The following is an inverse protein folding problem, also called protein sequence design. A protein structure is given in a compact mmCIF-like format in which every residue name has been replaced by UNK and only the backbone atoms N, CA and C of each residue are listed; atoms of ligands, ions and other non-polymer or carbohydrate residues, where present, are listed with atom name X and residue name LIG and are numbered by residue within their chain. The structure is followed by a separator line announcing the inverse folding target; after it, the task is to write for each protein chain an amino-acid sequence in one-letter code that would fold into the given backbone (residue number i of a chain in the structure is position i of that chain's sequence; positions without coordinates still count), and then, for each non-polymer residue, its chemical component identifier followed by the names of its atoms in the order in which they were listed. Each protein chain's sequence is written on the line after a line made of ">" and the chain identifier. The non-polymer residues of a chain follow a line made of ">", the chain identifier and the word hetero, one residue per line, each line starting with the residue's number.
data_IF_077411073865
#
_entry.id   IF_077411073865
#
_cell.length_a   1.000
_cell.length_b   1.000
_cell.length_c   1.000
_cell.angle_alpha   90.00
_cell.angle_beta   90.00
_cell.angle_gamma   90.00
#
_symmetry.space_group_name_H-M   'P 1'
#
loop_
_entity.id
_entity.type
_entity.pdbx_description
1 polymer ?
#
# COMPACT_ATOMS: atom_id res chain seq x y z
N UNK A 1 81.80 8.89 15.99
CA UNK A 1 81.76 9.35 14.78
C UNK A 1 80.91 11.02 14.90
N UNK A 2 81.84 11.94 14.96
CA UNK A 2 80.90 13.28 14.81
C UNK A 2 79.42 13.62 15.71
N UNK A 3 79.39 14.85 16.18
CA UNK A 3 80.25 16.01 16.10
C UNK A 3 79.31 16.80 16.39
N UNK A 4 80.34 18.22 17.26
CA UNK A 4 79.59 19.41 18.32
C UNK A 4 79.13 20.10 17.24
N UNK A 5 78.15 20.29 18.46
CA UNK A 5 77.08 22.09 17.98
C UNK A 5 77.02 22.97 19.29
N UNK A 6 77.64 23.18 19.75
CA UNK A 6 77.65 24.86 19.98
C UNK A 6 76.34 25.47 20.12
N UNK A 7 75.53 26.06 20.83
CA UNK A 7 74.72 26.70 21.74
C UNK A 7 74.96 27.97 22.32
N UNK A 8 75.25 29.35 21.97
CA UNK A 8 75.87 30.50 21.65
C UNK A 8 75.10 31.37 23.69
N UNK A 9 75.69 31.03 24.25
CA UNK A 9 75.44 31.87 25.42
C UNK A 9 75.26 33.49 25.11
N UNK A 10 73.96 33.70 24.99
CA UNK A 10 73.42 34.65 24.62
C UNK A 10 73.13 35.87 25.97
N UNK A 11 74.11 36.54 26.55
CA UNK A 11 74.54 37.50 27.66
C UNK A 11 72.98 38.19 28.08
N UNK A 12 71.93 38.04 28.18
CA UNK A 12 71.02 38.57 28.94
C UNK A 12 71.50 39.48 30.40
N UNK A 13 72.19 40.83 30.12
CA UNK A 13 72.14 41.95 30.74
C UNK A 13 71.22 41.85 31.89
N UNK A 14 70.52 41.44 33.02
CA UNK A 14 69.67 41.93 33.89
C UNK A 14 70.26 43.96 34.52
N UNK A 15 69.99 44.12 33.44
CA UNK A 15 69.56 46.08 34.40
C UNK A 15 68.76 45.73 35.03
N UNK A 16 68.63 45.37 36.74
CA UNK A 16 67.88 45.86 37.79
C UNK A 16 67.55 47.43 37.70
N UNK A 17 66.88 47.53 37.06
CA UNK A 17 66.37 49.41 37.04
C UNK A 17 65.49 49.02 38.13
N UNK A 18 65.53 49.32 39.20
CA UNK A 18 64.99 49.70 40.61
C UNK A 18 64.34 51.28 40.31
N UNK A 19 63.18 50.65 39.47
CA UNK A 19 62.07 52.14 39.73
C UNK A 19 61.59 52.11 41.16
N UNK A 20 62.14 52.79 42.11
CA UNK A 20 61.55 53.25 42.96
C UNK A 20 60.37 54.47 42.40
N UNK A 21 59.26 54.38 42.32
CA UNK A 21 58.18 54.52 41.33
C UNK A 21 58.76 56.30 41.96
N UNK A 22 58.52 56.87 41.13
CA UNK A 22 57.88 58.53 40.90
C UNK A 22 56.58 58.35 41.41
N UNK A 23 56.34 58.33 42.83
CA UNK A 23 55.07 59.06 43.33
C UNK A 23 54.61 59.98 42.68
N UNK A 24 54.35 60.12 41.74
CA UNK A 24 53.20 61.57 40.85
C UNK A 24 51.94 61.46 41.19
N UNK A 25 51.10 62.05 41.81
CA UNK A 25 49.62 61.67 41.96
C UNK A 25 49.14 61.72 41.03
N UNK A 26 49.94 62.66 39.75
CA UNK A 26 49.30 62.99 38.27
C UNK A 26 49.80 61.95 37.10
N UNK A 27 50.75 60.73 37.68
CA UNK A 27 50.71 59.67 36.94
C UNK A 27 49.75 58.77 37.32
N UNK A 28 48.68 58.78 37.03
CA UNK A 28 47.48 57.04 36.98
C UNK A 28 48.51 56.18 36.02
N UNK A 29 48.15 54.52 36.20
CA UNK A 29 48.80 53.94 36.12
C UNK A 29 47.15 53.47 35.09
N UNK A 30 47.61 54.22 33.76
CA UNK A 30 46.69 53.83 33.05
C UNK A 30 46.65 52.55 32.18
N UNK A 31 47.51 51.71 32.77
CA UNK A 31 47.78 50.35 32.45
C UNK A 31 46.21 49.31 32.79
N UNK A 32 45.24 49.60 33.63
CA UNK A 32 43.95 49.19 33.71
C UNK A 32 42.73 49.86 33.67
N UNK A 33 42.91 50.83 32.61
CA UNK A 33 41.84 51.34 32.21
C UNK A 33 40.94 50.54 30.94
N UNK A 34 39.95 50.08 30.86
CA UNK A 34 39.62 49.30 30.04
C UNK A 34 38.76 49.72 28.40
N UNK A 35 39.61 49.48 27.60
CA UNK A 35 39.40 49.66 25.95
C UNK A 35 38.84 48.58 25.52
N UNK A 36 38.40 47.33 25.86
CA UNK A 36 37.19 46.91 25.04
C UNK A 36 36.82 45.78 26.19
N UNK A 37 35.44 44.99 25.89
CA UNK A 37 35.17 44.06 26.12
C UNK A 37 34.63 42.68 25.36
N UNK A 38 34.65 41.44 25.51
CA UNK A 38 34.47 40.83 25.13
C UNK A 38 33.51 39.30 25.47
N UNK A 39 32.60 38.97 24.56
CA UNK A 39 31.88 37.84 24.84
C UNK A 39 32.39 36.47 24.90
N UNK A 40 32.52 35.56 25.80
CA UNK A 40 33.19 33.99 25.72
C UNK A 40 31.80 33.08 26.04
N UNK A 41 31.76 32.67 24.83
CA UNK A 41 30.39 31.49 24.28
C UNK A 41 30.92 29.82 24.77
N UNK A 42 30.71 29.47 25.54
CA UNK A 42 30.82 27.73 25.70
C UNK A 42 30.38 26.99 26.08
N UNK A 43 29.98 25.98 25.12
CA UNK A 43 30.89 25.85 23.73
C UNK A 43 30.37 26.45 22.78
N UNK A 44 31.67 27.10 22.23
CA UNK A 44 31.13 27.84 20.90
C UNK A 44 31.09 26.60 19.44
N UNK A 45 30.19 26.87 18.74
CA UNK A 45 29.77 25.65 17.81
C UNK A 45 29.40 26.73 16.04
N UNK A 46 29.70 26.47 15.09
CA UNK A 46 29.46 26.97 13.88
C UNK A 46 28.13 27.21 14.06
N UNK A 47 27.04 26.12 14.31
CA UNK A 47 25.63 26.06 14.51
C UNK A 47 25.55 25.11 15.46
N UNK A 48 24.22 25.97 15.87
CA UNK A 48 23.78 25.10 17.36
C UNK A 48 22.20 24.47 16.97
N UNK A 49 21.91 23.68 17.71
CA UNK A 49 20.69 23.15 17.78
C UNK A 49 19.62 23.24 18.79
N UNK A 50 18.32 23.00 18.33
CA UNK A 50 17.24 22.75 19.54
C UNK A 50 17.69 21.96 20.70
N UNK A 51 17.49 22.77 22.02
CA UNK A 51 18.39 21.93 23.19
C UNK A 51 19.78 21.99 23.58
N UNK A 52 20.39 22.92 22.61
CA UNK A 52 21.83 23.12 23.05
C UNK A 52 21.60 24.06 24.03
N UNK A 53 22.64 23.86 25.11
CA UNK A 53 23.25 24.65 25.97
C UNK A 53 24.65 25.65 26.15
N UNK A 54 24.10 26.90 26.17
CA UNK A 54 25.64 27.63 26.06
C UNK A 54 25.54 28.43 27.56
N UNK A 55 27.02 28.61 27.94
CA UNK A 55 27.05 29.52 29.16
C UNK A 55 27.51 30.98 28.05
N UNK A 56 27.36 31.79 28.69
CA UNK A 56 28.09 33.22 28.43
C UNK A 56 28.67 33.98 29.81
N UNK A 57 30.03 33.99 29.02
CA UNK A 57 30.84 35.12 29.89
C UNK A 57 31.69 36.18 29.43
N UNK A 58 32.17 37.15 29.89
CA UNK A 58 32.59 38.22 29.40
C UNK A 58 34.34 38.14 29.83
N UNK A 59 35.29 39.12 28.98
CA UNK A 59 36.66 39.68 28.97
C UNK A 59 36.78 40.65 28.82
N UNK A 60 37.48 41.70 30.06
CA UNK A 60 37.75 42.92 30.00
C UNK A 60 39.16 43.12 29.42
N UNK A 61 39.56 44.11 28.48
CA UNK A 61 40.89 44.41 27.89
C UNK A 61 41.55 45.35 28.52
N UNK A 62 42.53 45.83 28.60
CA UNK A 62 43.51 46.97 28.56
C UNK A 62 43.77 47.62 27.35
N UNK A 63 44.58 48.35 27.21
CA UNK A 63 45.19 48.85 26.04
C UNK A 63 46.18 48.01 25.76
N UNK A 64 47.02 47.14 26.52
CA UNK A 64 48.12 46.53 25.92
C UNK A 64 47.27 44.79 25.70
N UNK A 65 46.13 44.55 25.50
CA UNK A 65 45.55 43.30 25.27
C UNK A 65 45.43 42.62 26.47
N UNK A 66 45.72 43.30 27.81
CA UNK A 66 45.98 41.77 29.01
C UNK A 66 44.14 42.28 29.81
N UNK A 67 43.91 40.87 30.27
CA UNK A 67 42.40 41.01 30.87
C UNK A 67 42.49 42.08 32.08
N UNK A 68 41.43 42.66 32.32
CA UNK A 68 41.24 43.22 33.65
C UNK A 68 39.75 42.52 34.17
N UNK A 69 39.83 42.23 35.66
CA UNK A 69 38.98 41.66 36.52
C UNK A 69 38.64 42.68 37.09
N UNK A 70 36.99 42.07 37.67
CA UNK A 70 36.10 43.14 38.92
C UNK A 70 35.61 44.30 37.96
N UNK A 71 35.26 44.20 37.15
CA UNK A 71 34.59 45.28 36.43
C UNK A 71 33.40 45.11 35.43
N UNK A 72 32.06 45.40 36.58
CA UNK A 72 30.44 44.54 36.61
C UNK A 72 30.43 45.39 35.05
N UNK A 73 29.51 43.95 34.71
CA UNK A 73 28.78 45.12 33.16
C UNK A 73 27.10 44.23 33.20
N UNK A 74 26.47 44.92 32.18
CA UNK A 74 25.05 44.64 32.25
C UNK A 74 25.25 43.79 30.51
N UNK A 75 23.63 42.88 31.40
CA UNK A 75 23.84 42.39 30.27
C UNK A 75 21.96 42.58 29.90
N UNK A 76 21.89 42.49 27.86
CA UNK A 76 20.68 42.52 26.86
C UNK A 76 20.88 41.10 26.82
N UNK A 77 19.64 40.54 27.22
CA UNK A 77 19.60 38.82 26.54
C UNK A 77 18.69 39.12 25.01
N UNK A 78 18.65 38.12 24.27
CA UNK A 78 18.45 37.88 22.88
C UNK A 78 16.24 38.08 23.04
N UNK A 79 16.63 38.72 21.61
CA UNK A 79 14.74 39.01 21.41
C UNK A 79 14.70 38.41 19.92
N UNK A 80 14.07 37.72 19.47
CA UNK A 80 12.95 37.22 20.43
C UNK A 80 13.39 36.44 21.97
N UNK A 81 12.75 36.57 22.44
CA UNK A 81 12.71 35.49 23.43
C UNK A 81 12.33 33.90 23.13
N UNK A 82 13.95 33.14 23.11
CA UNK A 82 13.73 31.88 22.95
C UNK A 82 14.52 31.22 23.75
N UNK A 83 15.64 31.56 24.42
CA UNK A 83 16.75 31.14 25.54
C UNK A 83 15.98 31.14 26.43
N UNK A 84 15.89 30.32 27.18
CA UNK A 84 15.89 29.41 28.58
C UNK A 84 17.14 29.63 29.42
N UNK A 85 16.62 30.83 30.77
CA UNK A 85 18.07 30.90 31.29
C UNK A 85 17.84 29.78 32.66
N UNK A 86 18.75 29.42 32.46
CA UNK A 86 19.42 27.91 33.49
C UNK A 86 20.03 28.41 34.72
N UNK A 87 20.40 29.73 35.17
CA UNK A 87 20.99 30.81 35.86
C UNK A 87 22.81 30.23 35.79
N UNK A 88 23.41 31.03 36.33
CA UNK A 88 25.06 31.38 36.32
C UNK A 88 25.45 31.67 35.15
N UNK A 89 24.81 32.35 33.74
CA UNK A 89 25.19 32.61 32.47
C UNK A 89 24.90 31.98 31.61
N UNK A 90 23.95 30.34 32.16
CA UNK A 90 23.70 29.54 31.17
C UNK A 90 22.09 29.63 30.40
N UNK A 91 22.30 29.14 29.08
CA UNK A 91 21.14 29.78 28.43
C UNK A 91 20.72 28.19 27.64
N UNK A 92 19.71 27.88 27.59
CA UNK A 92 19.04 26.58 26.58
C UNK A 92 18.47 27.12 25.36
N UNK A 93 18.90 27.39 24.14
CA UNK A 93 18.21 27.36 22.65
C UNK A 93 17.10 26.69 22.75
N UNK A 94 15.67 27.24 23.02
CA UNK A 94 14.62 26.31 22.35
C UNK A 94 13.64 26.28 20.80
N UNK A 95 14.33 27.28 20.13
CA UNK A 95 13.55 27.18 18.81
C UNK A 95 14.56 27.91 18.03
N UNK A 96 14.52 27.41 16.60
CA UNK A 96 15.13 28.20 15.43
C UNK A 96 15.11 29.17 15.54
N UNK A 97 16.52 30.05 14.91
CA UNK A 97 16.20 31.76 14.73
C UNK A 97 18.20 31.73 14.92
N UNK A 98 18.22 33.23 15.39
CA UNK A 98 19.08 34.31 15.67
C UNK A 98 18.99 34.88 17.28
N UNK A 99 20.14 34.26 18.24
CA UNK A 99 19.98 34.77 19.42
C UNK A 99 20.97 35.70 19.63
N UNK A 100 21.14 37.08 20.19
CA UNK A 100 21.64 37.85 19.84
C UNK A 100 21.88 38.49 21.34
N UNK A 101 23.43 38.56 21.81
CA UNK A 101 23.05 38.69 23.09
C UNK A 101 23.99 39.93 23.22
N UNK A 102 24.39 41.06 24.14
CA UNK A 102 24.83 42.21 24.40
C UNK A 102 25.34 42.50 25.82
N UNK A 103 26.43 42.65 25.67
CA UNK A 103 27.25 42.57 26.85
C UNK A 103 27.26 44.76 27.08
N UNK A 104 27.48 45.54 28.25
CA UNK A 104 27.73 46.89 28.07
C UNK A 104 28.62 47.42 29.56
N UNK A 105 29.64 47.39 29.27
CA UNK A 105 30.38 48.16 30.14
C UNK A 105 29.57 49.80 30.93
N UNK A 106 29.12 50.01 31.24
CA UNK A 106 27.93 51.79 31.07
C UNK A 106 28.83 52.58 31.47
N UNK A 107 29.94 52.37 32.47
CA UNK A 107 31.18 53.47 32.90
C UNK A 107 32.60 53.79 32.31
N UNK A 108 32.43 53.28 30.97
CA UNK A 108 33.16 53.23 29.87
C UNK A 108 32.77 53.28 28.28
N UNK A 109 31.42 52.76 28.22
CA UNK A 109 30.53 53.34 27.04
C UNK A 109 31.31 52.34 26.10
N UNK A 110 31.46 50.99 26.36
CA UNK A 110 32.36 49.86 26.01
C UNK A 110 30.75 48.94 25.76
N UNK A 111 30.66 47.86 24.76
CA UNK A 111 29.97 46.84 24.08
C UNK A 111 30.73 45.82 23.29
N UNK A 112 29.98 44.49 23.51
CA UNK A 112 30.07 43.50 22.59
C UNK A 112 29.11 43.10 22.42
N UNK A 113 28.91 42.21 21.17
CA UNK A 113 27.18 41.22 20.91
C UNK A 113 28.29 39.86 20.66
N UNK A 114 27.51 38.77 21.20
CA UNK A 114 27.51 38.07 20.31
C UNK A 114 26.07 37.16 19.77
N UNK A 115 26.29 36.60 18.40
CA UNK A 115 24.97 36.05 17.95
C UNK A 115 25.27 34.44 17.69
N UNK A 116 24.58 33.60 18.08
CA UNK A 116 24.07 32.41 18.13
C UNK A 116 22.77 32.20 16.92
N UNK A 117 23.30 30.68 16.41
CA UNK A 117 22.73 30.87 14.89
C UNK A 117 22.10 28.87 15.05
N UNK A 118 20.47 28.36 15.44
CA UNK A 118 20.32 27.82 15.54
C UNK A 118 19.03 27.55 13.87
N UNK A 119 19.88 26.60 12.96
CA UNK A 119 19.35 26.71 11.46
C UNK A 119 17.95 26.43 11.61
N UNK A 120 16.76 26.67 10.53
CA UNK A 120 16.03 24.96 10.79
C UNK A 120 16.35 24.37 9.44
N UNK A 121 16.37 23.09 9.72
CA UNK A 121 16.75 22.13 9.05
C UNK A 121 15.22 21.05 8.53
N UNK A 122 15.04 20.35 7.65
CA UNK A 122 14.00 19.61 7.41
C UNK A 122 14.38 18.30 8.50
N UNK A 123 12.75 17.60 9.15
CA UNK A 123 13.29 16.31 9.75
C UNK A 123 12.00 15.55 9.48
N UNK A 124 11.04 15.81 8.92
CA UNK A 124 10.35 14.77 8.19
C UNK A 124 8.89 15.59 6.69
N UNK A 125 9.05 13.98 6.31
CA UNK A 125 8.56 14.41 5.04
C UNK A 125 7.13 13.72 4.85
N UNK A 126 6.22 13.97 3.94
CA UNK A 126 5.19 13.43 3.51
C UNK A 126 4.57 13.85 2.79
N UNK A 127 4.15 12.64 1.44
CA UNK A 127 3.77 12.58 0.23
C UNK A 127 2.12 12.35 -0.07
N UNK A 128 1.41 13.32 -0.35
CA UNK A 128 0.30 13.70 -0.48
C UNK A 128 -0.19 13.55 -1.95
N UNK A 129 -1.07 12.73 -1.85
CA UNK A 129 -1.88 11.72 -3.05
C UNK A 129 -3.20 12.71 -2.92
N UNK A 130 -3.46 13.42 -4.42
CA UNK A 130 -5.04 14.06 -4.89
C UNK A 130 -5.22 12.97 -6.12
N UNK A 131 -6.74 12.53 -6.17
CA UNK A 131 -7.74 12.21 -5.12
C UNK A 131 -6.90 10.87 -4.23
N UNK A 132 -7.03 11.52 -3.09
CA UNK A 132 -6.79 10.10 -2.08
C UNK A 132 -8.04 9.38 -2.31
N UNK A 133 -7.69 7.62 -2.29
CA UNK A 133 -8.24 6.69 -2.45
C UNK A 133 -7.93 5.62 -1.39
N UNK A 134 -8.58 4.33 -0.78
CA UNK A 134 -8.30 3.42 -0.35
C UNK A 134 -7.69 2.39 -1.28
N UNK A 135 -8.09 2.52 -2.36
CA UNK A 135 -7.52 1.81 -3.80
C UNK A 135 -8.08 2.54 -5.09
N UNK A 136 -7.19 2.56 -5.67
CA UNK A 136 -7.39 2.84 -6.98
C UNK A 136 -7.35 1.71 -8.21
N UNK A 137 -7.92 2.00 -9.47
CA UNK A 137 -8.72 1.24 -10.54
C UNK A 137 -7.26 1.83 -11.68
N UNK A 138 -7.19 1.22 -12.50
CA UNK A 138 -6.64 1.36 -13.57
C UNK A 138 -7.34 2.23 -15.12
N UNK A 139 -6.86 3.29 -15.17
CA UNK A 139 -6.99 4.50 -15.47
C UNK A 139 -7.12 5.92 -14.56
N UNK A 140 -7.12 5.29 -13.56
CA UNK A 140 -7.31 6.56 -12.26
C UNK A 140 -6.28 7.54 -12.65
N UNK A 141 -6.32 9.03 -12.17
CA UNK A 141 -5.14 10.61 -12.39
C UNK A 141 -4.93 10.61 -11.11
N UNK A 142 -4.09 10.65 -10.89
CA UNK A 142 -3.63 11.10 -9.52
C UNK A 142 -2.50 12.04 -9.65
N UNK A 143 -2.32 13.33 -8.34
CA UNK A 143 -1.46 13.97 -8.50
C UNK A 143 -0.59 13.88 -7.63
N UNK A 144 0.45 14.05 -6.94
CA UNK A 144 1.80 14.05 -5.80
C UNK A 144 1.80 15.58 -5.42
N UNK A 145 1.97 15.72 -4.04
CA UNK A 145 2.49 16.52 -2.95
C UNK A 145 3.69 16.10 -2.51
N UNK A 146 4.37 17.02 -1.89
CA UNK A 146 5.38 16.95 -1.03
C UNK A 146 5.16 17.52 0.24
N UNK A 147 4.91 17.89 1.31
CA UNK A 147 4.99 18.59 2.70
C UNK A 147 6.35 18.70 3.05
N UNK A 148 7.16 19.05 3.86
CA UNK A 148 8.37 19.04 4.36
C UNK A 148 8.49 19.84 5.67
N UNK A 149 8.38 19.20 6.82
CA UNK A 149 8.57 20.00 7.99
C UNK A 149 9.70 20.33 8.81
N UNK A 150 10.10 21.27 9.49
CA UNK A 150 11.13 21.79 10.12
C UNK A 150 10.94 20.48 11.62
N UNK A 151 11.79 21.37 12.49
CA UNK A 151 12.17 20.92 13.62
C UNK A 151 10.65 21.79 14.57
N UNK A 152 9.93 22.48 14.14
CA UNK A 152 9.18 23.25 14.50
C UNK A 152 7.47 23.00 14.10
N UNK A 153 8.12 21.78 13.21
CA UNK A 153 6.73 21.55 12.58
C UNK A 153 6.07 22.76 11.19
N UNK A 154 7.48 23.40 11.00
CA UNK A 154 6.64 24.67 10.18
C UNK A 154 7.29 24.27 8.40
N UNK A 155 6.32 24.06 7.51
CA UNK A 155 6.47 23.80 6.19
C UNK A 155 7.95 24.62 5.69
N UNK A 156 8.53 24.06 5.05
CA UNK A 156 9.08 24.46 4.41
C UNK A 156 9.22 23.87 2.31
N UNK A 157 9.63 25.21 2.06
CA UNK A 157 9.79 25.16 0.60
C UNK A 157 11.36 24.31 0.03
N UNK A 158 11.24 22.93 0.02
CA UNK A 158 12.57 22.62 -0.90
C UNK A 158 12.28 21.59 -1.74
N UNK A 159 13.54 21.46 -2.63
CA UNK A 159 13.20 20.98 -4.01
C UNK A 159 13.47 19.50 -3.64
N UNK A 160 13.06 18.44 -4.28
CA UNK A 160 12.92 16.94 -4.04
C UNK A 160 13.30 16.23 -5.43
N UNK A 161 14.19 15.53 -5.38
CA UNK A 161 14.21 14.47 -6.47
C UNK A 161 13.39 13.39 -6.38
N UNK A 162 12.67 12.95 -7.13
CA UNK A 162 11.51 11.79 -7.50
C UNK A 162 12.06 10.60 -8.04
N UNK A 163 11.75 9.73 -7.59
CA UNK A 163 11.48 8.43 -8.38
C UNK A 163 10.04 8.03 -8.17
N UNK A 164 10.09 7.61 -9.72
CA UNK A 164 8.48 6.62 -9.78
C UNK A 164 8.70 5.43 -10.30
N UNK A 165 7.07 4.96 -10.01
CA UNK A 165 7.64 3.58 -10.53
C UNK A 165 7.46 3.35 -12.32
N UNK A 166 8.17 1.82 -12.76
CA UNK A 166 8.31 1.86 -14.21
C UNK A 166 6.83 2.59 -15.29
N UNK A 167 7.37 3.02 -16.48
CA UNK A 167 6.38 3.60 -17.14
C UNK A 167 5.23 3.26 -17.69
N UNK A 168 5.48 1.77 -17.70
CA UNK A 168 4.47 0.72 -18.28
C UNK A 168 3.47 0.68 -17.13
N UNK A 169 3.71 0.72 -15.58
CA UNK A 169 3.02 0.64 -14.11
C UNK A 169 2.27 2.19 -14.08
N UNK A 170 3.27 3.32 -14.90
CA UNK A 170 2.50 4.80 -14.70
C UNK A 170 2.76 5.64 -15.49
N UNK A 171 2.10 6.03 -16.17
CA UNK A 171 2.59 6.98 -17.14
C UNK A 171 2.41 8.80 -16.34
N UNK A 172 3.36 9.73 -16.86
CA UNK A 172 3.81 11.28 -16.53
C UNK A 172 2.73 11.46 -17.05
N UNK A 173 1.57 12.84 -16.61
CA UNK A 173 0.91 13.52 -17.52
C UNK A 173 1.58 15.22 -17.51
N UNK A 174 2.55 15.27 -17.37
CA UNK A 174 3.53 16.57 -16.26
C UNK A 174 3.13 16.88 -14.67
N UNK A 175 4.66 17.27 -14.74
CA UNK A 175 5.17 17.73 -13.19
C UNK A 175 4.62 16.63 -12.55
N UNK A 176 3.65 16.34 -11.18
CA UNK A 176 3.89 15.14 -10.47
C UNK A 176 2.32 14.70 -10.74
N UNK A 177 1.73 14.56 -11.92
CA UNK A 177 0.51 14.11 -12.34
C UNK A 177 0.90 12.83 -13.12
N UNK A 178 -0.14 11.57 -12.54
CA UNK A 178 0.29 10.09 -12.93
C UNK A 178 -1.06 9.66 -13.48
N UNK A 179 -1.03 9.19 -14.56
CA UNK A 179 -2.26 7.89 -15.19
C UNK A 179 -1.64 6.70 -14.58
N UNK A 180 -2.32 5.86 -13.95
CA UNK A 180 -2.26 4.49 -13.57
C UNK A 180 -2.79 3.51 -14.34
N UNK A 181 -1.61 2.77 -14.82
CA UNK A 181 -1.48 1.73 -16.00
C UNK A 181 -1.63 0.48 -16.11
N UNK A 182 -1.31 -0.24 -14.65
CA UNK A 182 -1.53 -1.40 -14.60
C UNK A 182 -1.87 -1.69 -12.89
N UNK A 183 -2.77 -2.52 -12.64
CA UNK A 183 -2.39 -3.05 -10.94
C UNK A 183 -1.77 -3.60 -10.29
N UNK A 184 -1.75 -3.91 -9.19
CA UNK A 184 -0.46 -3.73 -8.25
C UNK A 184 -0.02 -2.99 -7.31
N UNK A 185 0.90 -2.54 -6.89
CA UNK A 185 1.15 -1.94 -5.80
C UNK A 185 2.54 -1.01 -6.32
N UNK A 186 1.87 0.35 -6.21
CA UNK A 186 3.28 1.26 -7.27
C UNK A 186 3.57 2.02 -6.43
N UNK A 187 5.41 2.34 -6.19
CA UNK A 187 5.11 3.29 -5.04
C UNK A 187 6.30 4.31 -5.76
N UNK A 188 5.97 5.38 -5.07
CA UNK A 188 6.48 6.55 -5.66
C UNK A 188 7.65 7.00 -4.59
N UNK A 189 8.81 7.63 -4.37
CA UNK A 189 9.74 8.15 -3.45
C UNK A 189 10.52 9.38 -3.67
N UNK A 190 10.30 10.30 -2.74
CA UNK A 190 11.11 11.65 -3.03
C UNK A 190 12.15 11.73 -2.27
N UNK A 191 13.11 12.29 -2.16
CA UNK A 191 14.17 12.50 -1.87
C UNK A 191 14.95 14.04 -1.79
N UNK A 192 14.75 14.67 -0.75
CA UNK A 192 15.75 15.79 -0.75
C UNK A 192 17.08 15.59 -1.36
N UNK A 193 17.20 16.92 -1.93
CA UNK A 193 18.75 17.20 -2.26
C UNK A 193 19.79 17.48 -1.23
N UNK A 194 21.34 17.48 -1.83
CA UNK A 194 22.22 17.46 -0.59
C UNK A 194 21.64 19.06 -0.02
N UNK A 195 22.10 19.59 0.77
CA UNK A 195 22.90 18.48 1.98
C UNK A 195 21.72 17.72 2.56
N UNK A 196 21.04 17.57 2.55
CA UNK A 196 19.87 16.72 3.15
C UNK A 196 19.98 15.53 2.72
N UNK A 197 19.72 14.88 3.65
CA UNK A 197 19.24 12.73 3.64
C UNK A 197 18.23 12.77 4.01
N UNK A 198 17.07 13.12 3.79
CA UNK A 198 15.83 12.96 3.82
C UNK A 198 14.81 12.46 2.75
N UNK A 199 14.28 11.06 2.92
CA UNK A 199 13.40 10.67 1.66
C UNK A 199 12.11 10.36 2.28
N UNK A 200 10.51 10.32 2.05
CA UNK A 200 10.19 9.56 2.32
C UNK A 200 9.53 8.44 1.00
N UNK A 201 8.35 7.45 0.66
CA UNK A 201 7.93 7.22 0.07
C UNK A 201 6.36 6.60 0.41
N UNK A 202 5.75 6.29 -0.68
CA UNK A 202 4.27 6.07 -0.96
C UNK A 202 3.69 5.68 -1.89
N UNK A 203 2.66 4.65 -1.23
CA UNK A 203 2.59 3.38 -2.07
C UNK A 203 0.94 3.47 -2.64
N UNK A 204 0.71 3.16 -3.82
CA UNK A 204 -0.71 3.35 -3.91
C UNK A 204 -1.23 1.64 -4.29
N UNK A 205 -2.39 1.41 -3.90
CA UNK A 205 -3.12 0.24 -4.05
C UNK A 205 -4.43 0.93 -5.68
N UNK A 206 -3.58 -0.46 -6.63
CA UNK A 206 -4.08 -0.49 -7.89
C UNK A 206 -4.88 -1.57 -8.20
N UNK A 207 -6.29 -2.09 -7.93
CA UNK A 207 -7.18 -2.98 -7.56
C UNK A 207 -8.27 -2.68 -8.82
N UNK A 208 -8.70 -3.08 -9.82
CA UNK A 208 -10.22 -3.05 -10.16
C UNK A 208 -10.95 -4.65 -10.55
N UNK A 209 -10.05 -5.89 -10.30
CA UNK A 209 -10.37 -7.16 -10.61
C UNK A 209 -10.18 -7.74 -9.25
N UNK A 210 -11.62 -8.92 -9.50
CA UNK A 210 -11.86 -9.66 -8.91
C UNK A 210 -10.98 -10.61 -8.39
N UNK A 211 -10.70 -11.53 -7.55
CA UNK A 211 -9.69 -13.01 -6.93
C UNK A 211 -9.95 -14.03 -8.49
N UNK A 212 -8.78 -14.13 -8.91
CA UNK A 212 -9.02 -15.27 -9.20
C UNK A 212 -9.03 -17.16 -8.76
N UNK A 213 -10.33 -17.48 -9.09
CA UNK A 213 -11.08 -18.89 -8.62
C UNK A 213 -11.02 -20.08 -9.75
N UNK A 214 -10.50 -21.25 -9.48
CA UNK A 214 -10.40 -22.42 -10.02
C UNK A 214 -11.08 -23.39 -9.28
N UNK A 215 -11.63 -24.33 -9.89
CA UNK A 215 -12.05 -25.54 -9.03
C UNK A 215 -11.68 -26.72 -9.56
N UNK A 216 -10.77 -27.57 -8.63
CA UNK A 216 -10.16 -28.30 -9.31
C UNK A 216 -11.13 -29.74 -9.62
N UNK A 217 -11.94 -29.90 -8.44
CA UNK A 217 -13.16 -30.84 -8.25
C UNK A 217 -13.96 -30.53 -7.62
N UNK A 218 -15.54 -30.49 -8.45
CA UNK A 218 -15.65 -31.59 -9.63
C UNK A 218 -15.21 -31.03 -11.09
N UNK A 219 -14.47 -31.41 -11.29
CA UNK A 219 -14.30 -31.21 -13.62
C UNK A 219 -15.68 -31.04 -13.90
N UNK A 220 -15.88 -29.83 -15.06
CA UNK A 220 -17.30 -30.11 -15.59
C UNK A 220 -17.90 -30.94 -16.29
N UNK A 221 -19.06 -30.98 -15.93
CA UNK A 221 -19.91 -31.98 -16.11
C UNK A 221 -19.49 -33.91 -15.49
N UNK A 222 -18.31 -34.03 -14.64
CA UNK A 222 -17.97 -34.86 -13.69
C UNK A 222 -19.36 -35.73 -13.60
N UNK A 223 -19.21 -37.29 -13.47
CA UNK A 223 -19.86 -38.22 -13.23
C UNK A 223 -19.20 -38.73 -11.70
N UNK A 224 -19.79 -38.49 -10.74
CA UNK A 224 -19.40 -38.84 -9.21
C UNK A 224 -20.14 -39.67 -8.57
N UNK A 225 -19.58 -41.12 -8.41
CA UNK A 225 -19.84 -41.89 -7.82
C UNK A 225 -19.76 -41.89 -6.10
N UNK A 226 -21.32 -42.32 -5.66
CA UNK A 226 -20.93 -41.72 -3.95
C UNK A 226 -21.69 -42.94 -3.51
N UNK A 227 -21.69 -43.09 -1.99
CA UNK A 227 -22.74 -44.10 -1.54
C UNK A 227 -23.85 -43.39 -1.00
N UNK A 228 -24.85 -43.81 -0.77
CA UNK A 228 -26.16 -43.68 -0.26
C UNK A 228 -26.02 -43.71 1.30
N UNK A 229 -24.53 -44.18 1.88
CA UNK A 229 -24.77 -43.60 3.53
C UNK A 229 -23.57 -42.51 3.90
N UNK A 230 -23.46 -41.91 2.56
CA UNK A 230 -22.50 -40.47 2.32
C UNK A 230 -22.22 -39.98 1.32
N UNK A 231 -23.70 -39.90 1.04
CA UNK A 231 -24.45 -38.39 -0.68
C UNK A 231 -23.46 -36.76 -0.19
N UNK A 232 -21.87 -37.25 -0.20
CA UNK A 232 -21.45 -36.12 -0.33
C UNK A 232 -20.20 -35.69 -1.64
N UNK A 233 -19.92 -34.63 -1.98
CA UNK A 233 -18.96 -34.65 -3.33
C UNK A 233 -17.82 -33.44 -2.68
N UNK A 234 -16.48 -33.65 -2.83
CA UNK A 234 -15.59 -32.49 -2.52
C UNK A 234 -15.60 -31.68 -3.32
N UNK A 235 -15.74 -30.68 -3.13
CA UNK A 235 -15.20 -29.39 -3.94
C UNK A 235 -14.16 -28.83 -3.43
N UNK A 236 -13.17 -28.75 -4.29
CA UNK A 236 -11.43 -28.34 -4.04
C UNK A 236 -11.55 -27.45 -5.24
N UNK A 237 -10.60 -26.74 -4.89
CA UNK A 237 -10.14 -25.77 -5.69
C UNK A 237 -8.98 -24.66 -5.20
N UNK A 238 -8.46 -23.39 -5.99
CA UNK A 238 -7.88 -22.71 -5.68
C UNK A 238 -8.14 -21.15 -5.82
N UNK A 239 -7.84 -20.29 -5.24
CA UNK A 239 -8.04 -18.58 -4.81
C UNK A 239 -6.78 -17.86 -4.74
N UNK A 240 -6.93 -16.94 -5.61
CA UNK A 240 -5.72 -16.17 -5.75
C UNK A 240 -6.19 -14.70 -6.27
N UNK A 241 -5.58 -13.28 -5.60
CA UNK A 241 -5.62 -12.15 -5.78
C UNK A 241 -3.93 -11.89 -5.76
N UNK A 242 -3.83 -11.30 -6.17
CA UNK A 242 -2.35 -10.18 -6.43
C UNK A 242 -2.16 -9.24 -5.67
N UNK A 243 -3.12 -7.96 -5.91
CA UNK A 243 -3.18 -6.71 -6.06
C UNK A 243 -3.63 -6.59 -4.66
N UNK A 244 -4.58 -6.94 -3.98
CA UNK A 244 -5.21 -6.74 -2.84
C UNK A 244 -5.14 -7.92 -1.73
N UNK A 245 -4.99 -9.39 -2.49
CA UNK A 245 -5.15 -10.28 -1.85
C UNK A 245 -6.62 -10.73 -1.45
N UNK A 246 -6.66 -11.96 -1.16
CA UNK A 246 -8.31 -12.91 -0.85
C UNK A 246 -8.80 -12.25 0.48
N UNK A 247 -9.89 -11.74 0.04
CA UNK A 247 -10.41 -11.49 1.68
C UNK A 247 -11.17 -12.78 2.26
N UNK A 248 -12.51 -13.05 1.13
CA UNK A 248 -13.25 -14.00 1.58
C UNK A 248 -14.04 -14.82 0.19
N UNK A 249 -14.05 -16.31 0.66
CA UNK A 249 -14.79 -17.21 -0.30
C UNK A 249 -15.93 -18.01 0.45
N UNK A 250 -16.95 -17.70 -0.11
CA UNK A 250 -18.23 -18.49 -0.21
C UNK A 250 -18.31 -19.60 -1.45
N UNK A 251 -18.73 -20.21 -0.66
CA UNK A 251 -19.76 -21.46 -1.49
C UNK A 251 -21.04 -21.48 -1.39
N UNK A 252 -21.97 -21.79 -2.48
CA UNK A 252 -23.65 -21.68 -1.87
C UNK A 252 -23.39 -23.52 -3.30
N UNK A 253 -24.71 -23.93 -3.19
CA UNK A 253 -25.31 -25.55 -3.88
C UNK A 253 -26.62 -24.97 -3.64
N UNK A 254 -27.03 -25.88 -4.49
CA UNK A 254 -28.54 -26.67 -5.29
C UNK A 254 -28.57 -27.20 -3.53
N UNK A 255 -27.87 -28.21 -2.75
CA UNK A 255 -28.41 -28.72 -1.52
C UNK A 255 -27.64 -28.53 -0.15
N UNK A 256 -26.87 -26.88 -0.44
CA UNK A 256 -26.02 -26.32 0.66
C UNK A 256 -26.25 -25.24 0.54
N UNK A 257 -26.50 -24.31 1.63
CA UNK A 257 -26.65 -23.26 2.23
C UNK A 257 -25.21 -22.13 2.04
N UNK A 258 -25.38 -20.72 1.53
CA UNK A 258 -24.22 -19.67 1.73
C UNK A 258 -23.22 -20.35 3.07
N UNK A 259 -22.43 -20.81 2.43
CA UNK A 259 -21.20 -21.09 3.66
C UNK A 259 -19.86 -20.61 3.48
N UNK A 260 -19.34 -19.70 4.17
CA UNK A 260 -17.69 -19.51 3.71
C UNK A 260 -16.83 -20.44 4.47
N UNK A 261 -15.68 -20.63 3.35
CA UNK A 261 -14.64 -21.34 3.09
C UNK A 261 -13.97 -20.81 3.66
N UNK A 262 -12.35 -21.94 4.55
CA UNK A 262 -11.55 -21.28 4.90
C UNK A 262 -10.58 -21.42 4.04
N UNK A 263 -9.37 -20.81 3.27
CA UNK A 263 -8.77 -20.83 2.49
C UNK A 263 -7.19 -21.11 3.38
N UNK A 264 -6.78 -21.92 2.48
CA UNK A 264 -5.50 -22.46 3.50
C UNK A 264 -4.31 -20.98 2.73
N UNK A 265 -3.26 -20.65 3.53
CA UNK A 265 -1.80 -19.69 3.24
C UNK A 265 -1.50 -20.01 2.07
N UNK A 266 -1.41 -20.79 0.85
CA UNK A 266 -1.30 -21.50 -0.41
C UNK A 266 -2.14 -20.82 -1.94
N UNK A 267 -3.48 -20.63 -1.13
CA UNK A 267 -4.96 -20.09 -1.93
C UNK A 267 -5.65 -21.48 -1.75
N UNK A 268 -5.25 -22.28 -1.46
CA UNK A 268 -5.96 -23.88 -1.75
C UNK A 268 -7.14 -24.00 -0.85
N UNK A 269 -8.70 -24.42 -1.45
CA UNK A 269 -9.60 -24.63 -0.48
C UNK A 269 -9.92 -26.30 -0.71
N UNK A 270 -10.55 -26.50 0.41
CA UNK A 270 -11.58 -28.20 -0.15
C UNK A 270 -12.75 -27.90 1.00
N UNK A 271 -13.53 -28.66 1.00
CA UNK A 271 -15.40 -28.88 0.98
C UNK A 271 -15.62 -30.27 0.90
N UNK A 272 -16.56 -30.85 1.92
CA UNK A 272 -17.08 -31.73 1.33
C UNK A 272 -18.92 -31.10 1.41
N UNK A 273 -19.43 -31.40 0.18
CA UNK A 273 -20.32 -30.77 0.18
C UNK A 273 -22.03 -32.05 -0.26
N UNK A 274 -22.52 -31.70 0.49
CA UNK A 274 -23.90 -32.57 0.61
C UNK A 274 -24.90 -32.60 -0.91
N UNK A 275 -24.68 -34.05 -1.47
CA UNK A 275 -25.58 -34.11 -2.89
C UNK A 275 -26.30 -34.53 -3.08
N UNK A 276 -27.35 -34.82 -3.72
CA UNK A 276 -28.68 -35.67 -4.14
C UNK A 276 -27.79 -36.42 -5.88
N UNK A 277 -28.94 -37.63 -5.44
CA UNK A 277 -28.62 -38.45 -7.07
C UNK A 277 -29.09 -37.07 -8.46
N UNK A 278 -28.36 -37.28 -9.47
CA UNK A 278 -28.24 -36.56 -10.29
C UNK A 278 -27.48 -35.27 -10.91
N UNK A 279 -28.23 -34.26 -11.04
CA UNK A 279 -27.11 -33.10 -11.34
C UNK A 279 -27.06 -32.24 -9.68
N UNK A 280 -26.03 -31.92 -9.66
CA UNK A 280 -25.49 -30.50 -8.06
C UNK A 280 -24.71 -29.66 -8.60
N UNK A 281 -25.07 -28.50 -8.31
CA UNK A 281 -24.50 -27.29 -8.96
C UNK A 281 -23.46 -26.90 -7.55
N UNK A 282 -22.48 -26.66 -7.47
CA UNK A 282 -21.52 -25.46 -6.96
C UNK A 282 -21.24 -24.07 -6.98
N UNK A 283 -21.70 -22.69 -6.51
CA UNK A 283 -21.10 -21.37 -6.73
C UNK A 283 -20.18 -21.26 -6.14
N UNK A 284 -19.14 -20.72 -6.22
CA UNK A 284 -18.42 -19.62 -5.61
C UNK A 284 -18.37 -18.47 -5.96
N UNK A 285 -18.05 -17.58 -5.08
CA UNK A 285 -17.95 -16.09 -5.24
C UNK A 285 -17.26 -15.89 -3.85
N UNK A 286 -15.64 -15.05 -4.70
CA UNK A 286 -14.63 -14.86 -4.07
C UNK A 286 -14.35 -13.32 -3.95
N UNK A 287 -14.35 -12.98 -2.82
CA UNK A 287 -13.53 -10.97 -2.79
C UNK A 287 -12.52 -10.73 -1.90
N UNK A 288 -11.97 -10.04 -3.19
CA UNK A 288 -10.88 -9.10 -2.11
C UNK A 288 -10.87 -8.18 -1.43
N UNK A 289 -9.62 -7.93 -0.79
CA UNK A 289 -10.17 -6.78 0.21
C UNK A 289 -9.97 -5.16 -0.24
N UNK A 290 -10.13 -5.01 -1.88
CA UNK A 290 -10.63 -4.16 -2.46
C UNK A 290 -11.98 -3.80 -2.50
N UNK A 291 -12.75 -4.92 -2.16
CA UNK A 291 -14.10 -5.36 -2.79
C UNK A 291 -14.43 -5.71 -4.22
N UNK A 292 -13.54 -6.32 -4.59
CA UNK A 292 -14.02 -6.66 -6.01
C UNK A 292 -14.25 -8.15 -5.43
N UNK A 293 -15.33 -8.54 -7.06
CA UNK A 293 -15.60 -9.98 -6.81
C UNK A 293 -16.08 -10.87 -7.95
N UNK A 294 -15.49 -11.59 -7.90
CA UNK A 294 -15.54 -12.82 -8.51
C UNK A 294 -16.72 -14.26 -8.36
N UNK A 295 -17.59 -14.97 -9.41
CA UNK A 295 -18.29 -15.59 -9.18
C UNK A 295 -18.20 -16.78 -10.30
N UNK A 296 -18.10 -17.81 -9.84
CA UNK A 296 -17.82 -19.33 -10.44
C UNK A 296 -18.64 -20.25 -10.67
N UNK A 297 -19.54 -20.86 -10.96
CA UNK A 297 -20.78 -22.10 -11.55
C UNK A 297 -19.94 -23.07 -11.56
N UNK A 298 -20.07 -24.81 -11.06
CA UNK A 298 -19.50 -25.29 -11.21
C UNK A 298 -21.17 -26.53 -11.27
N UNK A 299 -21.07 -27.64 -12.70
CA UNK A 299 -21.51 -28.43 -11.98
C UNK A 299 -21.18 -30.15 -12.51
N UNK A 300 -22.19 -30.96 -11.77
CA UNK A 300 -21.34 -32.41 -11.40
C UNK A 300 -22.74 -33.02 -11.24
N UNK A 301 -22.69 -34.42 -12.21
CA UNK A 301 -23.43 -35.75 -11.74
C UNK A 301 -22.86 -36.67 -10.73
N UNK A 302 -24.14 -36.84 -9.92
CA UNK A 302 -24.07 -37.84 -8.85
C UNK A 302 -24.57 -39.12 -9.37
N UNK A 303 -23.88 -40.11 -8.63
CA UNK A 303 -24.88 -41.16 -9.09
C UNK A 303 -24.35 -42.57 -7.46
N UNK A 304 -25.54 -43.10 -7.42
CA UNK A 304 -25.38 -44.20 -6.22
C UNK A 304 -24.74 -45.21 -6.77
N UNK A 305 -24.63 -45.49 -7.92
CA UNK A 305 -24.49 -46.77 -8.48
C UNK A 305 -23.77 -46.40 -9.90
N UNK A 306 -23.12 -47.26 -10.28
CA UNK A 306 -22.08 -47.53 -11.20
C UNK A 306 -22.50 -48.74 -12.28
N UNK A 307 -23.34 -48.51 -13.21
CA UNK A 307 -23.42 -49.55 -14.18
C UNK A 307 -22.68 -49.44 -15.84
N UNK A 308 -21.98 -50.67 -15.32
CA UNK A 308 -20.82 -51.22 -16.79
C UNK A 308 -21.63 -51.46 -17.71
N UNK A 309 -20.99 -51.20 -19.16
CA UNK A 309 -22.15 -51.83 -20.23
C UNK A 309 -21.53 -53.43 -20.05
N UNK A 310 -22.18 -53.87 -20.51
CA UNK A 310 -22.42 -55.76 -20.90
C UNK A 310 -22.24 -55.78 -23.15
N UNK A 311 -21.63 -56.83 -22.90
CA UNK A 311 -21.62 -57.39 -24.31
C UNK A 311 -22.73 -58.57 -24.36
N UNK A 312 -23.58 -58.47 -25.32
CA UNK A 312 -24.49 -59.58 -25.98
C UNK A 312 -23.32 -60.56 -26.47
N UNK A 313 -23.87 -61.66 -26.72
CA UNK A 313 -23.53 -63.10 -27.68
C UNK A 313 -23.63 -62.31 -29.30
N UNK A 314 -24.25 -61.25 -29.41
CA UNK A 314 -23.58 -60.94 -30.81
C UNK A 314 -23.07 -59.24 -31.08
N UNK A 315 -22.02 -58.86 -29.49
CA UNK A 315 -21.33 -58.63 -29.91
C UNK A 315 -21.59 -56.98 -29.48
N UNK A 316 -22.99 -56.64 -29.10
CA UNK A 316 -23.40 -55.61 -28.88
C UNK A 316 -23.07 -55.06 -27.51
N UNK A 317 -23.27 -53.96 -27.10
CA UNK A 317 -22.58 -53.11 -25.89
C UNK A 317 -24.21 -52.31 -25.76
N UNK A 318 -24.47 -53.08 -24.00
CA UNK A 318 -25.75 -51.95 -23.73
C UNK A 318 -25.22 -52.13 -22.11
N UNK A 319 -26.28 -50.96 -21.50
CA UNK A 319 -25.94 -51.14 -20.00
C UNK A 319 -27.39 -51.91 -19.87
N UNK A 320 -27.63 -52.39 -18.62
CA UNK A 320 -27.93 -53.27 -18.33
C UNK A 320 -29.43 -52.89 -17.39
N UNK A 321 -30.60 -52.95 -17.83
CA UNK A 321 -31.88 -52.18 -17.70
C UNK A 321 -31.96 -50.82 -17.85
N UNK A 322 -30.99 -50.25 -18.70
CA UNK A 322 -31.05 -48.45 -19.13
C UNK A 322 -31.92 -48.24 -19.99
N UNK A 323 -33.23 -47.31 -19.78
CA UNK A 323 -33.74 -46.14 -20.53
C UNK A 323 -33.20 -45.88 -21.67
N UNK A 324 -33.64 -45.58 -22.80
CA UNK A 324 -33.54 -44.72 -23.85
C UNK A 324 -34.07 -43.77 -23.99
N UNK A 325 -33.52 -42.62 -23.93
CA UNK A 325 -34.21 -41.20 -24.12
C UNK A 325 -33.88 -40.81 -25.74
N UNK A 326 -34.84 -41.06 -26.97
CA UNK A 326 -34.17 -40.36 -28.26
C UNK A 326 -35.22 -38.92 -28.10
N UNK A 327 -33.84 -38.10 -28.27
CA UNK A 327 -34.11 -36.36 -28.08
C UNK A 327 -33.89 -36.82 -30.17
N UNK A 328 -35.05 -36.45 -30.45
CA UNK A 328 -35.41 -36.22 -32.21
C UNK A 328 -35.06 -34.80 -32.33
N UNK A 329 -34.98 -34.64 -33.79
CA UNK A 329 -35.15 -33.03 -34.04
C UNK A 329 -36.78 -32.45 -33.70
N UNK A 330 -37.50 -33.17 -33.26
CA UNK A 330 -38.51 -32.49 -32.90
C UNK A 330 -38.83 -32.34 -31.06
N UNK A 331 -37.80 -32.53 -31.03
CA UNK A 331 -37.60 -32.39 -29.20
C UNK A 331 -37.26 -30.31 -29.33
N UNK A 332 -36.67 -30.12 -30.27
CA UNK A 332 -36.11 -28.92 -30.61
C UNK A 332 -36.60 -28.01 -31.28
N UNK A 333 -37.68 -28.38 -32.04
CA UNK A 333 -38.78 -28.10 -32.64
C UNK A 333 -39.64 -27.43 -32.40
N UNK A 334 -40.29 -26.19 -32.35
CA UNK A 334 -41.37 -26.17 -31.66
C UNK A 334 -42.73 -25.40 -32.73
N UNK A 335 -41.97 -25.69 -33.79
CA UNK A 335 -43.04 -25.50 -34.69
C UNK A 335 -42.87 -24.11 -35.32
N UNK A 336 -43.94 -23.66 -36.06
CA UNK A 336 -44.08 -21.84 -36.50
C UNK A 336 -44.79 -20.90 -35.10
N UNK A 337 -44.03 -20.78 -34.57
CA UNK A 337 -44.79 -19.87 -33.42
C UNK A 337 -45.32 -18.69 -33.72
N UNK A 338 -46.91 -18.25 -33.33
CA UNK A 338 -47.63 -16.72 -33.97
C UNK A 338 -47.05 -15.77 -32.76
N UNK A 339 -45.94 -15.63 -32.04
CA UNK A 339 -45.66 -14.97 -31.17
C UNK A 339 -44.19 -14.70 -31.12
N UNK A 340 -43.10 -13.67 -30.31
CA UNK A 340 -42.01 -13.06 -30.24
C UNK A 340 -41.60 -14.08 -28.89
N UNK A 341 -40.70 -15.38 -29.15
CA UNK A 341 -40.38 -15.70 -28.48
C UNK A 341 -38.48 -16.10 -27.98
N UNK A 342 -38.51 -16.34 -26.46
CA UNK A 342 -37.14 -16.31 -26.12
C UNK A 342 -36.75 -17.67 -27.43
N UNK A 343 -35.53 -17.52 -27.62
CA UNK A 343 -34.35 -17.97 -28.70
C UNK A 343 -34.97 -19.55 -28.91
N UNK A 344 -35.05 -19.95 -30.21
CA UNK A 344 -35.47 -21.08 -31.19
C UNK A 344 -34.41 -21.87 -32.21
N UNK A 345 -33.62 -22.21 -31.76
CA UNK A 345 -32.49 -23.12 -32.46
C UNK A 345 -33.21 -23.55 -33.63
N UNK A 346 -34.47 -24.18 -33.98
CA UNK A 346 -34.87 -24.99 -34.97
C UNK A 346 -36.17 -24.06 -35.90
N UNK A 347 -36.05 -23.10 -36.10
CA UNK A 347 -37.55 -22.62 -36.73
C UNK A 347 -37.41 -22.69 -38.51
N UNK A 348 -38.75 -22.33 -39.07
CA UNK A 348 -38.99 -21.91 -40.57
C UNK A 348 -38.82 -20.73 -40.88
N UNK A 349 -38.03 -20.40 -41.50
CA UNK A 349 -37.74 -18.72 -42.53
C UNK A 349 -38.69 -18.49 -42.51
N UNK A 350 -38.32 -16.34 -43.28
CA UNK A 350 -39.76 -16.02 -43.44
C UNK A 350 -40.42 -16.82 -45.42
N UNK A 351 -39.62 -17.75 -45.53
CA UNK A 351 -39.53 -18.11 -46.53
C UNK A 351 -40.51 -19.73 -46.79
N UNK A 352 -40.16 -19.98 -45.35
CA UNK A 352 -40.77 -21.59 -45.63
C UNK A 352 -39.40 -22.40 -45.66
N UNK A 353 -38.37 -22.36 -45.37
CA UNK A 353 -37.25 -22.74 -45.50
C UNK A 353 -37.16 -23.16 -44.14
N UNK A 354 -37.21 -24.51 -43.45
CA UNK A 354 -36.33 -25.23 -41.96
C UNK A 354 -34.75 -24.95 -41.70
N UNK A 355 -34.44 -24.32 -40.93
CA UNK A 355 -33.12 -23.97 -40.37
C UNK A 355 -33.19 -24.24 -38.95
N UNK A 356 -31.66 -24.94 -38.79
CA UNK A 356 -31.50 -24.75 -37.11
C UNK A 356 -30.23 -24.10 -36.98
N UNK A 357 -29.74 -23.52 -36.13
CA UNK A 357 -28.48 -23.08 -35.67
C UNK A 357 -27.70 -24.61 -35.22
N UNK A 358 -26.40 -23.93 -35.04
CA UNK A 358 -25.74 -25.48 -34.18
C UNK A 358 -25.47 -25.12 -32.80
N UNK A 359 -26.07 -25.92 -32.20
CA UNK A 359 -25.68 -26.35 -30.49
C UNK A 359 -24.29 -26.74 -30.69
N UNK A 360 -23.62 -25.64 -30.46
CA UNK A 360 -21.96 -25.98 -29.71
C UNK A 360 -21.83 -26.70 -28.51
N UNK A 361 -22.74 -26.73 -27.90
CA UNK A 361 -23.08 -27.23 -26.23
C UNK A 361 -23.94 -28.53 -26.12
N UNK A 362 -23.94 -29.50 -26.75
CA UNK A 362 -24.71 -30.57 -26.32
C UNK A 362 -24.43 -31.15 -25.18
N UNK A 363 -23.58 -30.85 -23.90
CA UNK A 363 -23.73 -31.10 -22.50
C UNK A 363 -24.27 -29.96 -21.58
N UNK A 364 -24.49 -28.79 -22.55
CA UNK A 364 -25.84 -28.18 -21.34
C UNK A 364 -27.21 -28.07 -22.05
N UNK A 365 -27.39 -29.04 -23.12
CA UNK A 365 -28.68 -29.72 -23.42
C UNK A 365 -29.05 -30.96 -22.98
N UNK A 366 -27.88 -31.43 -22.43
CA UNK A 366 -27.94 -32.98 -21.58
C UNK A 366 -28.46 -32.38 -20.35
N UNK A 367 -28.23 -31.85 -19.63
CA UNK A 367 -28.02 -31.00 -18.64
C UNK A 367 -29.71 -30.59 -18.68
N UNK A 368 -29.57 -29.47 -18.89
CA UNK A 368 -30.90 -29.03 -19.05
C UNK A 368 -32.41 -30.00 -19.35
N UNK A 369 -32.24 -31.22 -20.00
CA UNK A 369 -32.88 -32.14 -20.17
C UNK A 369 -33.02 -32.96 -19.12
N UNK A 370 -32.11 -33.70 -18.17
CA UNK A 370 -31.91 -34.54 -17.57
C UNK A 370 -32.21 -34.10 -16.02
N UNK A 371 -31.86 -32.68 -16.24
CA UNK A 371 -32.92 -32.44 -14.66
C UNK A 371 -33.77 -32.26 -14.40
N UNK A 372 -34.71 -31.84 -15.79
CA UNK A 372 -36.35 -31.87 -15.46
C UNK A 372 -36.84 -33.19 -15.49
N UNK A 373 -36.58 -34.54 -15.63
CA UNK A 373 -36.69 -35.22 -15.70
C UNK A 373 -36.80 -36.53 -14.59
N UNK A 374 -37.72 -36.62 -13.89
CA UNK A 374 -37.69 -37.45 -12.63
C UNK A 374 -38.50 -39.14 -13.47
N UNK A 375 -37.20 -39.99 -13.40
CA UNK A 375 -37.41 -41.93 -13.86
C UNK A 375 -37.66 -42.57 -12.73
N UNK A 376 -37.66 -41.74 -11.50
CA UNK A 376 -38.19 -42.62 -10.50
C UNK A 376 -39.21 -43.22 -10.68
N UNK A 377 -40.62 -42.91 -11.56
CA UNK A 377 -41.72 -44.25 -12.25
C UNK A 377 -42.06 -44.25 -13.41
N UNK A 378 -40.87 -44.63 -13.90
CA UNK A 378 -40.79 -44.70 -15.47
C UNK A 378 -41.18 -46.70 -15.40
N UNK A 379 -41.55 -47.17 -16.63
CA UNK A 379 -41.74 -48.24 -16.67
C UNK A 379 -41.09 -48.62 -17.82
N UNK A 380 -40.29 -49.86 -17.91
CA UNK A 380 -39.59 -50.75 -19.03
C UNK A 380 -40.49 -50.28 -20.13
N UNK A 381 -39.50 -49.54 -21.42
CA UNK A 381 -39.89 -49.59 -22.66
C UNK A 381 -41.09 -48.12 -22.81
N UNK A 382 -41.00 -47.45 -21.99
CA UNK A 382 -42.06 -46.93 -21.77
C UNK A 382 -40.97 -45.22 -23.01
N UNK A 383 -41.77 -45.09 -23.86
CA UNK A 383 -41.38 -43.74 -24.45
C UNK A 383 -41.98 -42.61 -24.19
N UNK A 384 -40.79 -41.70 -24.04
CA UNK A 384 -41.28 -40.34 -23.88
C UNK A 384 -40.87 -38.78 -24.76
N UNK A 385 -42.17 -38.28 -25.06
CA UNK A 385 -42.00 -37.10 -25.91
C UNK A 385 -41.94 -36.03 -24.95
N UNK A 386 -40.37 -35.19 -25.27
CA UNK A 386 -40.16 -34.03 -24.55
C UNK A 386 -40.03 -32.77 -25.31
N UNK A 387 -40.78 -31.98 -25.39
CA UNK A 387 -40.65 -30.75 -26.53
C UNK A 387 -39.66 -30.10 -25.23
N UNK A 388 -38.34 -29.78 -25.65
CA UNK A 388 -37.43 -28.86 -24.83
C UNK A 388 -37.95 -27.24 -25.28
N UNK A 389 -38.64 -26.96 -25.73
CA UNK A 389 -37.99 -25.66 -26.08
C UNK A 389 -40.01 -24.90 -25.82
N UNK A 390 -41.23 -25.51 -25.53
CA UNK A 390 -42.55 -25.44 -25.23
C UNK A 390 -42.51 -24.81 -23.56
N UNK A 391 -41.88 -25.55 -22.46
CA UNK A 391 -41.55 -24.52 -21.09
C UNK A 391 -41.26 -23.12 -21.44
N UNK A 392 -42.02 -22.62 -21.14
CA UNK A 392 -41.80 -21.07 -21.24
C UNK A 392 -40.00 -21.31 -20.85
N UNK A 393 -39.05 -20.82 -21.53
CA UNK A 393 -38.13 -20.41 -20.85
C UNK A 393 -37.89 -18.96 -19.89
N UNK A 394 -38.75 -18.98 -18.77
CA UNK A 394 -38.87 -18.43 -17.76
C UNK A 394 -37.75 -18.55 -16.92
N UNK A 395 -36.51 -18.34 -16.92
CA UNK A 395 -35.39 -17.71 -16.69
C UNK A 395 -36.07 -16.62 -15.58
N UNK A 396 -36.61 -16.93 -14.64
CA UNK A 396 -37.27 -15.68 -13.40
C UNK A 396 -35.48 -15.96 -12.70
N UNK A 397 -34.45 -15.41 -13.16
CA UNK A 397 -33.29 -14.54 -13.04
C UNK A 397 -33.61 -13.14 -12.59
N UNK A 398 -34.81 -12.82 -12.13
CA UNK A 398 -35.13 -11.64 -11.57
C UNK A 398 -35.97 -12.06 -10.39
N UNK A 399 -35.78 -11.29 -9.31
CA UNK A 399 -36.39 -11.31 -7.51
C UNK A 399 -35.79 -12.03 -7.04
N UNK A 400 -34.73 -12.19 -6.35
CA UNK A 400 -33.57 -11.09 -6.04
C UNK A 400 -31.56 -11.52 -6.69
N UNK A 401 -31.45 -10.50 -7.71
CA UNK A 401 -29.92 -10.34 -8.07
C UNK A 401 -29.96 -9.39 -8.64
#
# INVERSE_FOLDING_TARGET
>A
MKKVKAASLALLLACAVSSHGCNDPRVHDTSKNPVAVKIVVDPEKPLYEIGDEVKLDYVVFDALGSPVYGIPASWQNPDPAGAEPLGGGRFRLLHVGAYTWRVTLDGYGLSDQATLTVPSRPVEMEITVDPEKDHYVVGDEVEFGLLVYDQEGTLMDLPADWEAPDGSLARPEGGLRYTLLSEGRLTWTASLQPPWDLQASRTLLVDGTGPQVVIDSPERGDTIAVSASRPVMTVSGHVKDEPSGVDILYLRGNNVAEQQLTVEPDGSFSLEVPVRQGMNTVELEAFDASGNATRLVRSAYVSTDFFSLEGDAEGRTQIPAAETINLSAEAFDRGSPSGNPPYDPCSEDANGNYACQEIADLATVLELALNNVDFSSSQQGQHFIWPLVDQAWQFNLTNEI
#
